data_IF_127440338893
#
_entry.id   IF_127440338893
#
_cell.length_a   1.000
_cell.length_b   1.000
_cell.length_c   1.000
_cell.angle_alpha   90.00
_cell.angle_beta   90.00
_cell.angle_gamma   90.00
#
_symmetry.space_group_name_H-M   'P 1'
#
loop_
_entity.id
_entity.type
_entity.pdbx_description
1 polymer ?
#
# COMPACT_ATOMS: atom_id res chain seq x y z
N UNK A 1 20.46 11.52 6.14
CA UNK A 1 20.75 9.98 5.35
C UNK A 1 19.41 9.67 6.04
N UNK A 2 18.92 8.44 5.09
CA UNK A 2 17.29 8.13 5.16
C UNK A 2 17.48 7.13 6.68
N UNK A 3 16.44 7.54 7.53
CA UNK A 3 16.58 7.16 9.03
C UNK A 3 15.57 5.86 9.07
N UNK A 4 14.67 5.70 8.19
CA UNK A 4 13.05 5.03 8.28
C UNK A 4 12.62 5.29 6.74
N UNK A 5 12.10 3.57 6.02
CA UNK A 5 11.59 3.32 4.96
C UNK A 5 10.20 2.99 5.44
N UNK A 6 8.89 3.61 4.64
CA UNK A 6 7.55 3.48 5.07
C UNK A 6 7.65 1.93 3.71
N UNK A 7 6.79 1.00 4.11
CA UNK A 7 6.06 0.35 2.96
C UNK A 7 4.72 0.45 2.85
N UNK A 8 4.01 0.87 1.44
CA UNK A 8 2.67 0.08 1.66
C UNK A 8 2.61 -1.79 1.51
N UNK A 9 1.92 -2.31 1.59
CA UNK A 9 1.75 -3.78 2.26
C UNK A 9 1.11 -4.22 0.44
N UNK A 10 -0.17 -4.12 0.26
CA UNK A 10 -0.42 -4.75 -0.95
C UNK A 10 0.13 -4.71 -2.13
N UNK A 11 0.67 -5.73 -3.02
CA UNK A 11 1.69 -5.22 -4.34
C UNK A 11 2.55 -4.19 -4.24
N UNK A 12 3.14 -4.15 -2.93
CA UNK A 12 4.33 -3.61 -2.68
C UNK A 12 5.23 -4.68 -1.87
N UNK A 13 4.84 -5.32 -0.89
CA UNK A 13 5.52 -6.34 0.02
C UNK A 13 4.86 -7.44 -0.54
N UNK A 14 3.74 -7.61 -0.47
CA UNK A 14 3.27 -8.98 -0.77
C UNK A 14 2.09 -8.74 -2.19
N UNK A 15 1.95 -10.10 -2.81
CA UNK A 15 1.40 -9.67 -3.82
C UNK A 15 0.03 -10.42 -3.91
N UNK A 16 -0.94 -9.74 -3.83
CA UNK A 16 -2.30 -9.74 -2.73
C UNK A 16 -3.18 -9.34 -4.25
N UNK A 17 -2.59 -9.67 -5.31
CA UNK A 17 -3.79 -8.91 -6.54
C UNK A 17 -5.06 -10.26 -6.72
N UNK A 18 -5.01 -11.50 -6.39
CA UNK A 18 -5.89 -12.37 -6.07
C UNK A 18 -6.72 -12.15 -5.53
N UNK A 19 -6.59 -11.92 -3.97
CA UNK A 19 -7.41 -11.75 -3.04
C UNK A 19 -8.39 -10.59 -3.50
N UNK A 20 -7.50 -9.38 -3.84
CA UNK A 20 -8.57 -8.18 -4.28
C UNK A 20 -9.47 -8.63 -5.33
N UNK A 21 -9.16 -8.79 -6.47
CA UNK A 21 -9.99 -9.89 -6.98
C UNK A 21 -11.10 -10.28 -6.74
N UNK A 22 -11.09 -11.55 -5.83
CA UNK A 22 -11.95 -12.04 -5.18
C UNK A 22 -13.26 -11.34 -3.90
N UNK A 23 -11.81 -10.52 -3.14
CA UNK A 23 -13.15 -9.98 -2.22
C UNK A 23 -13.76 -8.58 -2.97
N UNK A 24 -13.41 -7.87 -4.17
CA UNK A 24 -14.27 -7.36 -4.95
C UNK A 24 -15.75 -8.12 -5.51
N UNK A 25 -15.33 -9.23 -6.21
CA UNK A 25 -16.32 -10.03 -6.68
C UNK A 25 -17.57 -10.24 -5.33
N UNK A 26 -16.86 -10.30 -4.11
CA UNK A 26 -17.51 -10.98 -3.05
C UNK A 26 -18.55 -9.75 -2.45
N UNK A 27 -18.04 -8.15 -3.00
CA UNK A 27 -18.36 -7.39 -2.30
C UNK A 27 -20.00 -6.73 -3.28
N UNK A 28 -19.38 -7.00 -4.98
CA UNK A 28 -20.06 -6.82 -5.83
C UNK A 28 -21.64 -8.05 -5.67
N UNK A 29 -21.49 -9.06 -5.32
CA UNK A 29 -22.27 -10.05 -5.27
C UNK A 29 -23.39 -9.36 -4.22
N UNK A 30 -22.70 -8.73 -3.14
CA UNK A 30 -22.97 -8.58 -1.79
C UNK A 30 -24.15 -7.37 -2.50
N UNK A 31 -23.65 -6.38 -3.08
CA UNK A 31 -24.50 -5.60 -3.74
C UNK A 31 -25.81 -5.94 -4.49
N UNK A 32 -25.85 -7.00 -5.09
CA UNK A 32 -26.62 -7.64 -6.56
C UNK A 32 -25.93 -6.98 -7.82
N UNK A 33 -24.93 -6.71 -7.60
CA UNK A 33 -23.90 -7.20 -8.90
C UNK A 33 -23.77 -8.70 -9.32
N UNK A 34 -22.97 -8.55 -10.44
CA UNK A 34 -22.19 -10.02 -10.86
C UNK A 34 -21.10 -9.83 -11.13
N UNK A 35 -20.47 -11.12 -10.30
CA UNK A 35 -18.79 -11.34 -10.75
C UNK A 35 -18.20 -10.77 -11.81
N UNK A 36 -16.98 -10.11 -11.81
CA UNK A 36 -16.03 -10.39 -13.24
C UNK A 36 -15.30 -10.80 -13.43
N UNK A 37 -15.00 -10.94 -14.46
CA UNK A 37 -13.95 -11.68 -15.10
C UNK A 37 -12.55 -11.06 -14.84
N UNK A 38 -11.30 -12.00 -14.68
CA UNK A 38 -10.54 -11.30 -14.14
C UNK A 38 -9.55 -9.98 -15.22
N UNK A 39 -9.64 -10.75 -16.43
CA UNK A 39 -9.44 -9.77 -17.38
C UNK A 39 -9.80 -7.85 -17.13
N UNK A 40 -11.17 -8.46 -16.83
CA UNK A 40 -12.16 -7.03 -17.28
C UNK A 40 -11.43 -6.40 -15.48
N UNK A 41 -11.59 -7.32 -14.72
CA UNK A 41 -11.09 -7.00 -13.18
C UNK A 41 -9.71 -6.20 -13.55
N UNK A 42 -8.57 -6.88 -13.99
CA UNK A 42 -7.29 -6.32 -14.32
C UNK A 42 -7.66 -4.73 -14.99
N UNK A 43 -8.33 -4.69 -15.99
CA UNK A 43 -8.01 -3.91 -17.06
C UNK A 43 -8.78 -2.50 -15.91
N UNK A 44 -9.76 -2.58 -15.54
CA UNK A 44 -10.36 -1.67 -14.31
C UNK A 44 -9.12 -1.02 -13.14
N UNK A 45 -8.94 -2.03 -12.49
CA UNK A 45 -7.42 -1.97 -11.60
C UNK A 45 -6.59 -1.30 -11.95
N UNK A 46 -6.37 -1.34 -13.24
CA UNK A 46 -4.60 -0.66 -13.48
C UNK A 46 -5.29 0.70 -13.95
N UNK A 47 -6.17 1.06 -14.44
CA UNK A 47 -6.80 2.18 -15.23
C UNK A 47 -7.50 2.98 -14.16
N UNK A 48 -7.78 2.50 -12.61
CA UNK A 48 -8.47 3.09 -11.66
C UNK A 48 -10.18 3.48 -11.53
N UNK A 49 -10.25 2.36 -12.75
CA UNK A 49 -11.88 2.19 -12.73
C UNK A 49 -12.92 1.20 -12.36
N UNK A 50 -12.23 0.72 -11.00
CA UNK A 50 -12.87 -0.23 -10.61
C UNK A 50 -14.63 0.35 -10.29
N UNK A 51 -14.58 1.34 -9.98
CA UNK A 51 -15.66 2.47 -9.48
C UNK A 51 -16.74 1.91 -10.70
N UNK A 52 -16.76 2.01 -11.57
CA UNK A 52 -17.40 1.76 -12.67
C UNK A 52 -18.35 0.50 -12.75
N UNK A 53 -17.88 -0.20 -12.43
CA UNK A 53 -18.48 -1.64 -12.38
C UNK A 53 -18.74 -2.22 -10.88
N UNK A 54 -18.86 -1.00 -10.10
CA UNK A 54 -20.11 -0.77 -8.86
C UNK A 54 -21.46 -0.71 -9.32
N UNK A 55 -22.53 -1.28 -8.96
CA UNK A 55 -24.11 -1.40 -9.14
C UNK A 55 -24.25 0.14 -8.85
N UNK A 56 -25.19 1.05 -9.88
CA UNK A 56 -25.65 2.40 -9.71
C UNK A 56 -26.64 2.46 -8.69
N UNK A 57 -27.19 1.65 -7.74
CA UNK A 57 -28.08 1.46 -6.91
C UNK A 57 -27.01 1.57 -5.70
N UNK A 58 -25.71 1.38 -5.93
CA UNK A 58 -24.74 1.44 -4.89
C UNK A 58 -24.34 2.38 -4.46
N UNK A 59 -24.15 2.91 -3.06
CA UNK A 59 -23.06 4.04 -2.51
C UNK A 59 -22.16 3.51 -2.94
N UNK A 60 -20.83 4.10 -3.33
CA UNK A 60 -19.45 3.96 -3.58
C UNK A 60 -18.93 3.74 -2.23
N UNK A 61 -19.11 4.68 -1.50
CA UNK A 61 -18.53 4.57 0.44
C UNK A 61 -18.92 3.73 0.57
N UNK A 62 -19.88 3.33 0.87
CA UNK A 62 -20.66 1.84 1.73
C UNK A 62 -19.65 0.73 0.74
N UNK A 63 -19.79 0.44 -0.22
CA UNK A 63 -19.05 -0.17 -1.00
C UNK A 63 -17.70 -0.52 -0.24
N UNK A 64 -17.13 0.20 -0.54
CA UNK A 64 -15.33 0.27 -0.33
C UNK A 64 -15.27 0.14 1.24
N UNK A 65 -16.19 0.83 1.85
CA UNK A 65 -16.01 0.48 3.15
C UNK A 65 -16.29 -1.17 3.58
N UNK A 66 -17.05 -1.75 3.23
CA UNK A 66 -17.57 -2.85 3.21
C UNK A 66 -16.41 -4.19 2.88
N UNK A 67 -15.61 -3.32 1.61
CA UNK A 67 -14.68 -4.09 1.10
C UNK A 67 -13.39 -4.26 1.70
N UNK A 68 -12.82 -3.00 1.85
CA UNK A 68 -11.53 -2.81 3.49
C UNK A 68 -12.16 -3.50 4.17
N UNK A 69 -13.18 -3.74 4.89
CA UNK A 69 -13.30 -4.77 6.13
C UNK A 69 -12.73 -6.32 5.50
N UNK A 70 -13.85 -6.95 4.70
CA UNK A 70 -13.99 -8.12 4.06
C UNK A 70 -12.36 -8.35 3.80
N UNK A 71 -11.80 -7.86 3.33
CA UNK A 71 -10.09 -7.67 3.07
C UNK A 71 -9.06 -8.44 3.69
N UNK A 72 -9.43 -8.10 4.99
CA UNK A 72 -8.65 -8.50 6.17
C UNK A 72 -9.03 -9.98 6.66
N UNK A 73 -10.31 -10.45 6.09
CA UNK A 73 -10.93 -11.37 6.77
C UNK A 73 -10.18 -12.76 6.75
N UNK A 74 -9.55 -12.84 5.26
CA UNK A 74 -8.98 -14.01 5.05
C UNK A 74 -7.28 -13.93 4.19
N UNK A 75 -6.36 -14.76 3.63
CA UNK A 75 -5.21 -14.73 3.11
C UNK A 75 -5.98 -15.70 2.02
N UNK A 76 -5.69 -15.29 0.70
CA UNK A 76 -5.61 -15.86 -0.53
C UNK A 76 -4.82 -16.89 -0.49
N UNK A 77 -5.06 -17.99 -1.60
CA UNK A 77 -4.07 -19.16 -2.05
C UNK A 77 -2.75 -18.65 -2.60
N UNK A 78 -2.94 -17.68 -3.70
CA UNK A 78 -2.09 -17.09 -4.86
C UNK A 78 -1.21 -16.11 -3.94
N UNK A 79 -1.70 -15.21 -2.47
CA UNK A 79 -1.46 -14.53 -1.86
C UNK A 79 0.49 -14.98 -1.71
N UNK A 80 1.82 -13.78 -1.85
CA UNK A 80 3.03 -13.96 -1.80
C UNK A 80 3.92 -13.02 -1.43
N UNK A 81 4.62 -12.96 -0.33
CA UNK A 81 5.66 -11.88 -0.74
C UNK A 81 6.42 -11.83 -2.20
N UNK A 82 6.52 -10.47 -2.60
CA UNK A 82 6.99 -10.00 -3.41
C UNK A 82 8.46 -10.44 -3.59
N UNK A 83 9.10 -10.92 -4.83
CA UNK A 83 10.12 -11.56 -5.02
C UNK A 83 11.34 -10.28 -4.39
N UNK A 84 12.27 -10.60 -4.24
CA UNK A 84 13.16 -9.78 -3.41
C UNK A 84 13.19 -9.21 -2.08
N UNK A 85 11.63 -9.34 -1.39
CA UNK A 85 11.33 -9.01 0.12
C UNK A 85 12.60 -8.85 0.71
N UNK A 86 12.32 -10.12 1.10
CA UNK A 86 13.44 -10.77 2.39
C UNK A 86 14.86 -9.96 2.04
N UNK A 87 15.29 -10.14 0.91
CA UNK A 87 16.75 -9.57 0.66
C UNK A 87 16.44 -8.06 0.72
N UNK A 88 15.86 -7.22 0.60
CA UNK A 88 16.01 -5.76 0.66
C UNK A 88 15.62 -5.19 2.30
N UNK A 89 14.86 -5.94 2.93
CA UNK A 89 14.49 -5.80 4.11
C UNK A 89 15.57 -6.06 5.19
N UNK A 90 16.15 -7.31 4.82
CA UNK A 90 17.51 -7.32 5.75
C UNK A 90 18.35 -6.56 5.41
N UNK A 91 18.68 -5.82 3.96
CA UNK A 91 19.60 -5.17 3.77
C UNK A 91 19.22 -3.76 4.38
N UNK A 92 18.25 -3.30 4.33
CA UNK A 92 17.60 -1.88 4.97
C UNK A 92 17.87 -2.51 6.85
N UNK A 93 17.81 -2.99 7.71
CA UNK A 93 18.03 -3.93 8.46
C UNK A 93 19.58 -3.91 8.95
N UNK A 94 20.46 -3.87 7.98
CA UNK A 94 21.74 -4.31 8.20
C UNK A 94 22.44 -2.73 8.02
N UNK A 95 21.79 -2.02 7.51
CA UNK A 95 22.37 -0.31 7.45
C UNK A 95 21.45 0.42 8.97
N UNK A 96 21.00 -0.14 9.95
CA UNK A 96 19.99 0.08 10.56
C UNK A 96 18.79 1.29 10.81
N UNK A 97 18.50 1.10 9.31
CA UNK A 97 17.39 1.57 8.95
C UNK A 97 15.71 0.91 9.94
N UNK A 98 14.78 2.14 10.15
CA UNK A 98 13.92 1.73 10.65
C UNK A 98 12.52 1.26 9.55
N UNK A 99 12.09 0.31 9.61
CA UNK A 99 11.16 0.18 8.56
C UNK A 99 9.25 -0.13 9.14
N UNK A 100 9.09 0.45 8.44
CA UNK A 100 7.62 0.73 9.17
C UNK A 100 6.31 0.19 7.82
N UNK A 101 5.35 -0.33 7.69
CA UNK A 101 4.64 -0.65 7.17
C UNK A 101 3.60 0.38 7.36
N UNK A 102 2.78 1.00 6.35
CA UNK A 102 1.87 1.82 6.48
C UNK A 102 0.92 1.31 5.40
N UNK A 103 -0.14 1.09 5.75
CA UNK A 103 -1.54 0.45 5.00
C UNK A 103 -2.98 1.47 4.67
N UNK A 104 -3.32 1.37 3.45
CA UNK A 104 -5.15 1.66 3.06
C UNK A 104 -5.73 0.44 3.21
N UNK A 105 -5.32 -0.64 4.34
CA UNK A 105 -6.56 -1.07 4.25
C UNK A 105 -7.20 -1.21 5.88
N UNK A 106 -8.18 -1.30 6.07
CA UNK A 106 -9.34 -0.71 7.16
C UNK A 106 -9.24 -1.74 8.01
N UNK A 107 -7.93 -2.88 8.33
CA UNK A 107 -7.81 -3.85 9.23
C UNK A 107 -7.49 -3.42 10.53
N UNK A 108 -7.38 -4.14 11.73
CA UNK A 108 -6.95 -4.28 12.75
C UNK A 108 -4.95 -4.29 12.67
N UNK A 109 -4.41 -3.37 13.63
CA UNK A 109 -2.72 -3.42 13.57
C UNK A 109 -2.83 -5.16 13.56
N UNK A 110 -3.51 -6.27 14.83
CA UNK A 110 -2.99 -6.87 14.72
C UNK A 110 -3.27 -7.85 14.16
N UNK A 111 -4.50 -7.59 13.30
CA UNK A 111 -4.45 -8.86 12.02
C UNK A 111 -3.25 -8.72 10.65
N UNK A 112 -2.65 -7.56 10.49
CA UNK A 112 -2.23 -7.12 9.83
C UNK A 112 -0.63 -7.68 10.36
N UNK A 113 -0.05 -7.53 11.17
CA UNK A 113 0.65 -8.56 12.03
C UNK A 113 0.72 -9.97 12.06
N UNK A 114 -0.62 -10.53 12.24
CA UNK A 114 -0.80 -11.69 11.87
C UNK A 114 -0.46 -12.20 10.41
N UNK A 115 -0.44 -11.61 9.16
CA UNK A 115 -0.29 -11.55 8.27
C UNK A 115 1.08 -11.54 7.52
N UNK A 116 1.74 -10.51 8.61
CA UNK A 116 3.14 -10.16 7.89
C UNK A 116 4.36 -11.59 8.74
N UNK A 117 3.45 -11.98 9.65
CA UNK A 117 4.17 -13.47 10.52
C UNK A 117 3.46 -14.85 9.90
N UNK A 118 2.56 -14.88 9.27
CA UNK A 118 2.81 -15.80 8.29
C UNK A 118 3.37 -15.53 6.91
N UNK A 119 3.70 -14.49 6.62
CA UNK A 119 4.65 -14.32 5.61
C UNK A 119 6.05 -14.40 6.55
N UNK A 120 6.39 -14.32 7.24
CA UNK A 120 7.88 -14.45 8.00
C UNK A 120 8.87 -12.98 7.61
N UNK A 121 7.44 -12.03 7.25
CA UNK A 121 7.98 -10.43 7.48
C UNK A 121 8.14 -10.00 8.64
N UNK A 122 7.65 -10.48 9.61
CA UNK A 122 7.55 -9.29 10.92
C UNK A 122 8.77 -8.90 11.67
N UNK A 123 9.54 -9.99 11.91
CA UNK A 123 11.08 -9.97 12.45
C UNK A 123 11.30 -8.41 11.56
N UNK A 124 11.40 -8.37 10.52
CA UNK A 124 11.46 -7.06 9.96
C UNK A 124 11.46 -5.91 10.19
N UNK A 125 9.79 -6.02 10.36
CA UNK A 125 8.96 -4.43 10.77
C UNK A 125 9.03 -4.11 12.22
N UNK A 126 9.63 -2.71 11.97
CA UNK A 126 9.88 -1.84 13.21
C UNK A 126 8.46 -1.24 13.69
N UNK A 127 7.92 -1.02 12.76
CA UNK A 127 5.81 -0.68 13.26
C UNK A 127 4.62 -0.75 12.49
N UNK A 128 3.52 -0.86 12.43
CA UNK A 128 2.40 -0.94 11.78
C UNK A 128 1.38 -0.18 11.65
N UNK A 129 1.08 0.36 11.00
CA UNK A 129 0.05 1.57 11.03
C UNK A 129 -0.96 1.34 9.64
N UNK A 130 -2.13 1.26 9.84
CA UNK A 130 -3.40 1.16 8.80
C UNK A 130 -4.61 2.21 8.73
N UNK A 131 -4.82 1.89 7.75
CA UNK A 131 -6.65 2.96 7.91
C UNK A 131 -6.86 2.97 9.28
N UNK A 132 -7.69 1.82 9.99
CA UNK A 132 -8.59 1.77 11.01
C UNK A 132 -7.66 2.64 12.24
N UNK A 133 -6.34 3.24 11.90
CA UNK A 133 -5.72 4.28 13.14
C UNK A 133 -5.84 5.56 12.81
N UNK A 134 -6.40 5.89 11.06
CA UNK A 134 -6.74 7.04 10.60
C UNK A 134 -8.17 7.83 12.03
N UNK A 135 -7.85 9.65 11.76
CA UNK A 135 -9.33 9.67 11.75
C UNK A 135 -10.12 10.19 10.29
N UNK A 136 -11.42 9.34 10.31
CA UNK A 136 -11.46 9.33 8.77
C UNK A 136 -12.19 10.77 8.07
N UNK A 137 -12.00 11.55 9.10
CA UNK A 137 -12.09 13.38 8.45
C UNK A 137 -10.46 13.76 7.73
N UNK A 138 -9.69 12.88 7.73
CA UNK A 138 -8.32 13.35 7.54
C UNK A 138 -7.99 12.73 5.84
N UNK A 139 -9.13 11.76 5.90
CA UNK A 139 -8.68 11.02 4.03
C UNK A 139 -9.63 12.25 3.45
N UNK A 140 -9.03 12.95 2.33
CA UNK A 140 -9.49 13.52 2.08
C UNK A 140 -10.07 13.20 0.16
N UNK A 141 -9.21 11.97 0.01
CA UNK A 141 -9.56 10.76 -1.14
C UNK A 141 -9.31 9.60 -0.60
N UNK A 142 -9.90 8.49 -1.06
CA UNK A 142 -10.05 7.11 -0.86
C UNK A 142 -8.68 6.55 -0.58
N UNK A 143 -8.21 6.09 0.46
CA UNK A 143 -6.87 5.66 1.12
C UNK A 143 -5.74 6.42 1.34
N UNK A 144 -6.60 7.82 1.04
CA UNK A 144 -5.16 8.61 1.75
C UNK A 144 -5.01 8.49 2.89
N UNK A 145 -3.67 7.84 3.05
CA UNK A 145 -2.74 8.31 4.07
C UNK A 145 -1.87 9.44 4.96
N UNK A 146 -2.17 10.43 4.65
CA UNK A 146 -1.35 11.43 4.76
C UNK A 146 -1.74 11.95 6.41
N UNK A 147 -2.52 11.40 7.11
CA UNK A 147 -2.40 11.60 8.73
C UNK A 147 -1.74 10.86 9.24
N UNK A 148 -1.55 9.01 8.66
CA UNK A 148 -0.62 8.48 9.27
C UNK A 148 0.71 8.64 9.23
N UNK A 149 1.21 9.08 7.93
CA UNK A 149 2.63 9.45 7.70
C UNK A 149 3.44 10.36 8.52
N UNK A 150 2.39 11.39 9.13
CA UNK A 150 2.29 12.53 10.11
C UNK A 150 2.78 12.11 11.56
N UNK A 151 1.42 10.91 11.78
CA UNK A 151 2.12 10.56 13.09
C UNK A 151 3.39 9.51 13.01
N UNK A 152 3.40 8.96 12.26
CA UNK A 152 4.75 8.12 12.04
C UNK A 152 5.88 8.97 12.26
N UNK A 153 6.18 9.93 11.35
CA UNK A 153 7.00 11.31 11.87
C UNK A 153 7.34 11.90 13.10
N UNK A 154 6.26 11.94 13.95
CA UNK A 154 6.03 12.10 15.10
C UNK A 154 6.51 10.95 16.20
N UNK A 155 5.86 9.72 15.87
CA UNK A 155 6.08 8.55 16.38
C UNK A 155 7.42 8.30 17.01
N UNK A 156 8.47 8.57 15.57
CA UNK A 156 9.53 8.31 15.67
C UNK A 156 10.32 9.40 15.69
N UNK A 157 10.00 10.47 16.09
CA UNK A 157 10.68 11.84 16.04
C UNK A 157 11.87 12.51 14.75
N UNK A 158 10.91 12.47 13.89
CA UNK A 158 11.96 12.11 12.19
C UNK A 158 11.40 13.41 11.39
N UNK A 159 11.99 13.88 10.72
CA UNK A 159 11.66 15.43 9.81
C UNK A 159 11.21 14.33 8.71
N UNK A 160 10.21 14.74 7.50
CA UNK A 160 9.86 14.34 6.39
C UNK A 160 11.44 13.98 5.43
N UNK A 161 12.56 14.89 5.71
CA UNK A 161 13.79 14.66 4.66
C UNK A 161 14.26 13.24 5.10
N UNK A 162 14.32 13.07 6.11
CA UNK A 162 14.58 11.53 7.05
C UNK A 162 13.88 10.08 6.51
N UNK A 163 12.77 10.29 5.97
CA UNK A 163 11.65 9.28 5.60
C UNK A 163 11.59 9.21 3.83
N UNK A 164 11.32 7.76 3.41
CA UNK A 164 10.92 7.53 2.49
C UNK A 164 9.71 6.84 2.42
N UNK A 165 8.60 7.03 1.32
CA UNK A 165 7.29 6.44 1.69
C UNK A 165 7.77 5.34 0.23
N UNK A 166 7.76 4.08 0.19
CA UNK A 166 7.47 2.77 -0.99
C UNK A 166 5.84 2.61 -1.33
N UNK A 167 5.77 2.78 -1.94
CA UNK A 167 4.29 2.56 -2.69
C UNK A 167 3.60 2.12 -4.08
N UNK A 168 2.51 1.17 -4.48
CA UNK A 168 2.33 0.74 -5.78
C UNK A 168 1.23 1.55 -6.18
N UNK A 169 0.35 2.22 -5.49
CA UNK A 169 -0.84 3.26 -5.88
C UNK A 169 -0.26 4.41 -5.63
N UNK A 170 -1.29 5.42 -6.50
CA UNK A 170 -1.47 6.65 -7.02
C UNK A 170 -1.22 7.72 -4.98
N UNK A 171 -2.62 7.12 -4.88
CA UNK A 171 -2.54 7.39 -3.51
C UNK A 171 -1.47 7.55 -2.63
N UNK A 172 -0.62 6.57 -2.79
CA UNK A 172 0.76 6.89 -1.96
C UNK A 172 1.65 8.13 -2.18
N UNK A 173 1.74 8.21 -3.16
CA UNK A 173 2.29 8.90 -3.98
C UNK A 173 1.58 10.05 -3.18
N UNK A 174 0.32 10.95 -3.75
CA UNK A 174 -0.56 11.98 -3.08
C UNK A 174 -0.39 12.05 -1.43
N UNK A 175 -0.27 10.88 -0.90
CA UNK A 175 0.03 11.08 0.88
C UNK A 175 1.26 11.56 1.06
N UNK A 176 2.37 10.87 0.72
CA UNK A 176 3.65 10.92 0.57
C UNK A 176 3.88 12.62 0.49
N UNK A 177 3.42 12.94 -0.47
CA UNK A 177 3.86 14.79 -1.16
C UNK A 177 3.02 15.52 -0.35
N UNK A 178 1.89 15.17 0.33
CA UNK A 178 1.27 15.98 1.36
C UNK A 178 1.92 16.18 2.76
N UNK A 179 2.74 15.44 2.50
CA UNK A 179 3.57 15.31 4.27
C UNK A 179 5.30 16.16 3.88
N UNK A 180 5.82 15.81 2.53
CA UNK A 180 6.79 16.45 2.04
C UNK A 180 7.63 15.39 2.47
N UNK A 181 7.24 14.07 2.50
CA UNK A 181 8.04 12.71 2.45
C UNK A 181 8.89 12.27 1.11
N UNK A 182 9.63 11.82 0.60
CA UNK A 182 10.27 11.05 -0.81
C UNK A 182 10.03 10.01 -1.04
N UNK A 183 8.69 10.24 -1.99
CA UNK A 183 7.96 8.62 -2.68
C UNK A 183 8.47 8.16 -3.42
N UNK A 184 8.46 6.76 -3.75
CA UNK A 184 9.00 5.68 -4.68
C UNK A 184 7.81 4.92 -5.02
N UNK A 185 7.99 5.18 -6.31
CA UNK A 185 6.62 4.69 -6.91
C UNK A 185 7.46 2.88 -7.22
N UNK A 186 6.49 1.85 -6.76
CA UNK A 186 6.90 0.74 -7.83
C UNK A 186 6.00 -0.25 -8.40
N UNK A 187 6.39 -0.53 -9.73
CA UNK A 187 5.43 -0.63 -10.86
C UNK A 187 4.94 -2.45 -10.77
N UNK A 188 4.87 -2.88 -8.92
CA UNK A 188 4.73 -4.41 -8.74
C UNK A 188 2.81 -4.05 -8.64
N UNK A 189 1.85 -2.92 -8.74
CA UNK A 189 0.82 -2.88 -8.35
C UNK A 189 -0.08 -2.61 -9.55
N UNK A 190 0.68 -2.77 -10.67
CA UNK A 190 -0.65 -2.74 -12.27
C UNK A 190 -0.95 -1.46 -12.83
N UNK A 191 -0.21 0.03 -11.98
CA UNK A 191 -0.48 0.96 -11.65
C UNK A 191 0.28 1.95 -12.82
N UNK A 192 0.03 2.64 -14.16
CA UNK A 192 1.02 3.26 -14.98
C UNK A 192 1.99 4.30 -14.61
N UNK A 193 3.58 3.99 -14.88
CA UNK A 193 4.33 4.99 -14.21
C UNK A 193 3.96 6.56 -14.50
N UNK A 194 3.42 6.42 -15.46
CA UNK A 194 2.84 8.28 -15.57
C UNK A 194 1.64 8.58 -14.57
N UNK A 195 1.17 7.92 -13.60
CA UNK A 195 0.22 8.01 -13.02
C UNK A 195 0.86 8.45 -11.59
N UNK A 196 2.18 7.59 -11.20
CA UNK A 196 2.79 7.69 -9.86
C UNK A 196 3.34 8.95 -10.09
N UNK A 197 3.93 9.39 -11.32
CA UNK A 197 4.72 10.73 -11.56
C UNK A 197 4.10 11.73 -11.77
N UNK A 198 2.54 11.41 -11.99
CA UNK A 198 1.56 12.45 -11.94
C UNK A 198 0.95 13.05 -10.97
N UNK A 199 1.16 12.03 -9.66
CA UNK A 199 0.52 12.44 -8.34
C UNK A 199 1.72 12.84 -7.23
N UNK A 200 3.22 12.44 -7.59
CA UNK A 200 4.46 12.98 -7.29
C UNK A 200 5.40 11.82 -6.31
N UNK A 201 5.28 10.87 -7.77
CA UNK A 201 6.50 9.82 -6.90
C UNK A 201 7.85 10.88 -7.13
N UNK A 202 8.82 10.42 -7.06
CA UNK A 202 10.03 11.47 -6.98
C UNK A 202 11.01 10.62 -7.78
N UNK A 203 10.63 9.29 -7.27
CA UNK A 203 11.81 7.99 -8.58
C UNK A 203 10.33 6.91 -8.63
N UNK A 204 10.68 6.15 -9.92
CA UNK A 204 10.06 5.00 -10.23
C UNK A 204 11.38 3.82 -10.07
N UNK A 205 10.62 2.95 -9.15
CA UNK A 205 11.35 1.55 -10.04
C UNK A 205 10.70 0.34 -10.51
N UNK A 206 10.94 -0.30 -10.96
CA UNK A 206 9.98 -1.75 -11.29
C UNK A 206 9.38 -2.54 -9.90
N UNK A 207 10.44 -2.64 -8.93
CA UNK A 207 10.42 -3.69 -8.14
C UNK A 207 11.39 -3.07 -6.76
N UNK A 208 11.03 -3.47 -5.55
CA UNK A 208 11.39 -3.00 -4.47
C UNK A 208 12.63 -3.52 -4.54
N UNK A 209 13.51 -4.38 -5.27
CA UNK A 209 14.67 -5.10 -5.54
C UNK A 209 15.93 -4.15 -5.85
N UNK A 210 15.16 -2.55 -6.31
CA UNK A 210 15.88 -1.60 -7.06
C UNK A 210 16.24 -0.12 -5.93
N UNK A 211 15.31 -0.77 -5.14
CA UNK A 211 15.42 0.27 -3.89
C UNK A 211 16.79 0.71 -3.28
N UNK A 212 17.83 -0.39 -3.03
CA UNK A 212 18.88 0.13 -2.96
C UNK A 212 19.90 0.82 -3.80
N UNK A 213 19.83 0.71 -4.73
CA UNK A 213 20.13 1.59 -6.10
C UNK A 213 19.73 2.67 -5.91
N UNK A 214 18.55 3.33 -5.63
CA UNK A 214 17.93 4.32 -5.44
C UNK A 214 18.34 4.95 -4.17
N UNK A 215 18.17 4.62 -2.83
CA UNK A 215 19.21 5.04 -1.81
C UNK A 215 20.77 5.71 -1.92
N UNK A 216 21.09 4.40 -2.26
CA UNK A 216 22.67 5.03 -3.08
C UNK A 216 23.11 6.24 -3.57
N UNK A 217 21.82 7.00 -4.28
CA UNK A 217 21.81 7.81 -4.98
C UNK A 217 21.55 9.23 -4.20
N UNK A 218 20.43 9.08 -3.46
CA UNK A 218 19.75 9.81 -2.30
C UNK A 218 21.04 10.53 -1.41
N UNK A 219 21.83 8.97 -1.02
CA UNK A 219 22.79 10.16 -0.26
C UNK A 219 23.55 10.95 -0.58
N UNK A 220 24.03 10.82 -1.88
CA UNK A 220 24.87 12.35 -2.82
C UNK A 220 24.20 13.36 -2.62
#
# INVERSE_FOLDING_TARGET
MVKLVIFDLDQTLIDTIHRFHEVFNLTLTYFGGSPVSWDLFIRNYSNDTLDTLIPTNCDKNVFWNLFRKSYCSFIHELDKPIDGVYEVLNWLKGLGVKIIVCTGRGCSRMDIIRELTYFSLIDFIDGVYSLCDQDPSEEDVLFDRSGLLRRILSDFNLEPSDVIFVGDYWVDMYSAKKVGITAIGVLTGHEPEWRLLKFGADHIINSIVKLPEILSKIKG
#
